data_IF_627993648213
#
_entry.id   IF_627993648213
#
_cell.length_a   1.000
_cell.length_b   1.000
_cell.length_c   1.000
_cell.angle_alpha   90.00
_cell.angle_beta   90.00
_cell.angle_gamma   90.00
#
_symmetry.space_group_name_H-M   'P 1'
#
loop_
_entity.id
_entity.type
_entity.pdbx_description
1 polymer ?
#
# COMPACT_ATOMS: atom_id res chain seq x y z
N UNK A 1 -18.86 -2.99 42.66
CA UNK A 1 -18.26 -3.07 40.92
C UNK A 1 -19.54 -2.57 40.36
N UNK A 2 -20.60 -1.67 40.64
CA UNK A 2 -21.55 -0.89 39.56
C UNK A 2 -20.84 0.29 39.42
N UNK A 3 -19.91 1.09 40.16
CA UNK A 3 -19.31 2.03 40.43
C UNK A 3 -18.06 2.00 39.14
N UNK A 4 -17.62 0.90 38.88
CA UNK A 4 -16.67 0.41 37.71
C UNK A 4 -17.00 0.53 36.47
N UNK A 5 -18.43 -0.01 36.60
CA UNK A 5 -18.57 -0.57 35.08
C UNK A 5 -19.38 0.63 34.38
N UNK A 6 -19.47 1.79 35.17
CA UNK A 6 -20.27 2.87 35.36
C UNK A 6 -18.78 3.96 34.43
N UNK A 7 -18.13 3.59 35.21
CA UNK A 7 -16.31 4.06 34.66
C UNK A 7 -16.39 3.57 33.55
N UNK A 8 -15.85 2.55 33.08
CA UNK A 8 -15.72 1.46 31.94
C UNK A 8 -16.58 2.07 30.71
N UNK A 9 -18.28 2.64 30.97
CA UNK A 9 -18.98 2.99 29.78
C UNK A 9 -19.01 3.97 29.54
N UNK A 10 -18.92 4.86 30.45
CA UNK A 10 -18.35 6.31 30.00
C UNK A 10 -17.22 6.74 29.23
N UNK A 11 -16.22 5.79 29.84
CA UNK A 11 -14.51 5.70 28.99
C UNK A 11 -14.92 5.25 27.47
N UNK A 12 -15.87 3.82 26.86
CA UNK A 12 -16.44 3.89 25.80
C UNK A 12 -17.22 5.19 25.52
N UNK A 13 -18.21 5.60 25.47
CA UNK A 13 -18.95 6.52 25.17
C UNK A 13 -18.16 7.88 24.73
N UNK A 14 -16.87 7.60 25.17
CA UNK A 14 -16.21 9.04 25.16
C UNK A 14 -14.57 8.61 24.26
N UNK A 15 -14.79 7.59 23.59
CA UNK A 15 -14.40 7.30 21.77
C UNK A 15 -15.03 7.75 21.25
N UNK A 16 -15.47 9.05 21.12
CA UNK A 16 -15.63 9.70 19.92
C UNK A 16 -14.58 9.22 18.53
N UNK A 17 -15.83 8.56 17.74
CA UNK A 17 -14.89 8.23 16.29
C UNK A 17 -14.61 9.88 15.71
N UNK A 18 -13.15 9.64 16.08
CA UNK A 18 -12.23 9.98 15.37
C UNK A 18 -12.01 9.74 14.15
N UNK A 19 -12.88 10.39 13.06
CA UNK A 19 -12.72 9.74 11.41
C UNK A 19 -11.44 11.32 11.36
N UNK A 20 -10.15 10.71 11.55
CA UNK A 20 -8.79 11.13 11.49
C UNK A 20 -8.56 10.38 10.19
N UNK A 21 -8.62 11.55 9.07
CA UNK A 21 -7.78 11.04 7.54
C UNK A 21 -6.43 10.86 8.32
N UNK A 22 -5.64 9.60 7.50
CA UNK A 22 -4.45 9.02 8.12
C UNK A 22 -3.44 10.59 8.00
N UNK A 23 -2.56 11.01 9.02
CA UNK A 23 -1.37 11.70 8.72
C UNK A 23 -0.15 10.87 8.16
N UNK A 24 0.42 12.19 7.49
CA UNK A 24 1.33 11.59 6.82
C UNK A 24 2.60 11.15 7.60
N UNK A 25 2.94 11.39 8.87
CA UNK A 25 3.31 10.81 10.01
C UNK A 25 3.07 9.53 9.71
N UNK A 26 1.62 8.56 9.91
CA UNK A 26 1.00 7.25 9.70
C UNK A 26 1.75 6.80 8.75
N UNK A 27 1.20 7.51 7.58
CA UNK A 27 1.57 6.89 6.32
C UNK A 27 3.01 6.55 6.13
N UNK A 28 3.93 7.37 6.29
CA UNK A 28 5.87 6.86 6.42
C UNK A 28 6.02 6.11 7.49
N UNK A 29 5.27 5.97 8.67
CA UNK A 29 5.59 4.84 9.75
C UNK A 29 5.56 3.68 8.82
N UNK A 30 4.03 3.08 8.78
CA UNK A 30 3.16 2.35 7.83
C UNK A 30 4.31 1.76 6.59
N UNK A 31 4.87 2.52 6.04
CA UNK A 31 5.88 2.26 5.11
C UNK A 31 6.71 1.83 5.19
N UNK A 32 7.72 2.58 6.06
CA UNK A 32 8.71 1.76 7.19
C UNK A 32 8.42 0.32 7.82
N UNK A 33 7.60 -0.02 8.63
CA UNK A 33 7.27 -1.00 8.70
C UNK A 33 6.94 -2.24 7.42
N UNK A 34 6.00 -1.95 6.01
CA UNK A 34 5.89 -2.37 5.30
C UNK A 34 7.14 -3.34 4.89
N UNK A 35 8.26 -1.94 4.32
CA UNK A 35 9.23 -2.38 4.18
C UNK A 35 10.22 -3.52 4.73
N UNK A 36 10.76 -3.04 6.12
CA UNK A 36 11.27 -3.88 6.54
C UNK A 36 10.63 -5.27 6.68
N UNK A 37 8.90 -5.34 6.94
CA UNK A 37 8.76 -6.73 7.00
C UNK A 37 8.94 -7.45 5.49
N UNK A 38 8.51 -6.57 4.11
CA UNK A 38 8.72 -7.87 2.98
C UNK A 38 10.01 -7.41 2.76
N UNK A 39 10.92 -6.61 2.82
CA UNK A 39 12.72 -7.15 2.57
C UNK A 39 13.25 -8.68 3.49
N UNK A 40 12.65 -8.60 5.13
CA UNK A 40 12.68 -9.78 5.58
C UNK A 40 11.93 -11.19 5.29
N UNK A 41 10.88 -11.00 4.43
CA UNK A 41 10.13 -12.22 3.96
C UNK A 41 11.23 -12.58 2.71
N UNK A 42 11.37 -11.56 1.67
CA UNK A 42 12.29 -12.14 1.08
C UNK A 42 13.70 -12.17 0.68
N UNK A 43 14.17 -12.08 2.09
CA UNK A 43 15.71 -11.82 2.09
C UNK A 43 16.39 -11.20 1.38
N UNK A 44 15.83 -9.29 1.38
CA UNK A 44 16.34 -8.54 0.66
C UNK A 44 17.34 -7.78 1.31
N UNK A 45 18.58 -8.07 0.92
CA UNK A 45 20.02 -7.11 2.08
C UNK A 45 20.11 -6.19 1.17
N UNK A 46 20.31 -5.86 -0.19
CA UNK A 46 20.58 -4.57 -0.26
C UNK A 46 19.40 -3.61 -0.65
N UNK A 47 19.11 -2.29 -0.72
CA UNK A 47 18.31 -1.81 -0.90
C UNK A 47 18.43 -0.97 -2.20
N UNK A 48 19.55 -1.08 -3.32
CA UNK A 48 19.88 -0.50 -3.88
C UNK A 48 19.29 -0.62 -5.58
N UNK A 49 17.88 -1.70 -6.03
CA UNK A 49 17.05 -2.14 -6.60
C UNK A 49 15.69 -1.28 -6.12
N UNK A 50 15.60 -1.50 -4.70
CA UNK A 50 14.20 -0.88 -4.05
C UNK A 50 14.34 0.58 -4.15
N UNK A 51 15.28 1.58 -4.01
CA UNK A 51 15.54 2.80 -4.39
C UNK A 51 15.69 3.07 -5.47
N UNK A 52 16.04 2.02 -6.28
CA UNK A 52 16.64 2.10 -7.95
C UNK A 52 14.71 2.69 -8.33
N UNK A 53 13.72 1.79 -8.14
CA UNK A 53 12.60 2.38 -8.60
C UNK A 53 11.98 3.39 -8.22
N UNK A 54 12.52 3.98 -7.08
CA UNK A 54 11.84 5.01 -6.48
C UNK A 54 12.76 6.43 -7.82
N UNK A 55 13.64 6.30 -8.17
CA UNK A 55 14.26 7.15 -9.05
C UNK A 55 13.77 6.58 -10.93
N UNK A 56 12.96 5.63 -10.42
CA UNK A 56 12.65 5.14 -12.14
C UNK A 56 13.40 4.00 -12.86
N UNK A 57 14.10 3.32 -12.24
CA UNK A 57 14.76 1.91 -12.62
C UNK A 57 14.08 1.19 -12.37
N UNK A 58 13.29 0.99 -13.36
CA UNK A 58 12.29 -0.78 -13.55
C UNK A 58 12.58 -2.15 -14.06
N UNK A 59 13.50 -1.76 -14.83
CA UNK A 59 14.26 -3.14 -15.70
C UNK A 59 14.93 -3.66 -15.03
N UNK A 60 15.16 -4.86 -15.27
CA UNK A 60 16.17 -6.13 -14.89
C UNK A 60 16.13 -6.21 -13.25
N UNK A 61 14.46 -6.11 -12.60
CA UNK A 61 14.77 -6.16 -11.05
C UNK A 61 14.73 -7.71 -11.04
N UNK A 62 15.85 -7.85 -9.89
CA UNK A 62 15.64 -9.59 -9.61
C UNK A 62 14.51 -10.35 -9.19
N UNK A 63 14.12 -11.39 -8.93
CA UNK A 63 13.01 -12.27 -8.86
C UNK A 63 12.46 -11.81 -7.27
N UNK A 64 13.26 -11.41 -6.50
CA UNK A 64 12.95 -11.47 -5.32
C UNK A 64 12.20 -10.29 -4.81
N UNK A 65 13.45 -9.28 -5.81
CA UNK A 65 12.32 -7.66 -5.40
C UNK A 65 10.97 -7.53 -6.26
N UNK A 66 10.58 -8.47 -7.40
CA UNK A 66 9.00 -8.77 -8.04
C UNK A 66 8.37 -9.31 -6.58
N UNK A 67 8.85 -9.77 -6.04
CA UNK A 67 8.08 -10.16 -5.19
C UNK A 67 8.20 -9.63 -3.87
N UNK A 68 8.94 -8.80 -2.95
CA UNK A 68 8.94 -7.97 -2.50
C UNK A 68 7.41 -6.54 -2.74
N UNK A 69 7.41 -6.49 -4.33
CA UNK A 69 6.34 -5.37 -4.39
C UNK A 69 5.05 -6.35 -4.04
N UNK A 70 4.89 -7.59 -4.64
CA UNK A 70 3.48 -8.25 -4.52
C UNK A 70 3.58 -8.11 -2.82
N UNK A 71 4.41 -8.84 -2.20
CA UNK A 71 4.43 -9.03 -0.27
C UNK A 71 3.94 -6.89 -0.13
N UNK A 72 4.77 -5.50 -0.61
CA UNK A 72 3.71 -4.88 -0.13
C UNK A 72 2.65 -4.20 -0.54
N UNK A 73 2.29 -4.74 -2.03
CA UNK A 73 0.60 -4.49 -2.01
C UNK A 73 -0.11 -5.54 -1.42
N UNK A 74 -0.09 -6.56 -1.64
CA UNK A 74 -1.23 -7.73 -0.27
C UNK A 74 -0.61 -7.20 1.22
N UNK A 75 0.22 -6.45 1.12
CA UNK A 75 0.12 -6.30 2.76
C UNK A 75 -1.09 -4.88 2.88
N UNK A 76 -0.85 -3.98 1.99
CA UNK A 76 -2.17 -3.03 2.14
C UNK A 76 -3.36 -3.47 1.73
N UNK A 77 -3.38 -4.82 1.02
CA UNK A 77 -4.93 -5.15 0.40
C UNK A 77 -5.17 -4.62 -0.23
N UNK A 78 -4.18 -4.23 -1.61
CA UNK A 78 -4.46 -3.60 -3.17
C UNK A 78 -4.70 -4.50 -3.89
N UNK A 79 -4.53 -6.00 -3.55
CA UNK A 79 -4.74 -6.87 -4.38
C UNK A 79 -5.73 -8.02 -3.72
N UNK A 80 -6.39 -8.79 -4.69
CA UNK A 80 -6.93 -10.25 -4.08
C UNK A 80 -6.12 -11.03 -4.43
N UNK A 81 -6.38 -12.41 -4.20
CA UNK A 81 -5.78 -13.96 -3.77
C UNK A 81 -4.90 -14.15 -5.05
N UNK A 82 -5.71 -13.63 -6.10
CA UNK A 82 -4.90 -13.99 -7.20
C UNK A 82 -4.15 -13.09 -8.15
N UNK A 83 -3.73 -11.95 -6.95
CA UNK A 83 -2.56 -10.72 -7.20
C UNK A 83 -3.11 -9.64 -8.45
N UNK A 84 -4.37 -9.66 -8.56
CA UNK A 84 -5.26 -8.37 -10.04
C UNK A 84 -5.00 -7.56 -8.54
N UNK A 85 -5.75 -6.22 -9.17
CA UNK A 85 -5.65 -5.20 -8.32
C UNK A 85 -7.56 -5.53 -7.74
N UNK A 86 -7.71 -5.52 -6.43
CA UNK A 86 -9.05 -5.31 -5.68
C UNK A 86 -9.81 -4.01 -6.04
N UNK A 87 -10.44 -3.19 -6.80
CA UNK A 87 -10.56 -1.77 -7.33
C UNK A 87 -11.39 -1.40 -6.39
N UNK A 88 -12.42 -1.68 -6.09
CA UNK A 88 -13.66 -1.78 -4.96
C UNK A 88 -12.93 -1.45 -3.51
N UNK A 89 -12.37 -2.12 -3.09
CA UNK A 89 -11.52 -1.61 -1.90
C UNK A 89 -10.87 -0.84 -1.94
N UNK A 90 -9.58 -0.71 -2.74
CA UNK A 90 -9.01 0.34 -3.14
C UNK A 90 -9.91 1.58 -3.18
N UNK A 91 -10.77 2.15 -4.04
CA UNK A 91 -11.57 3.21 -4.01
C UNK A 91 -11.47 3.79 -2.49
N UNK A 92 -12.55 2.40 -1.79
CA UNK A 92 -12.45 2.53 -0.18
C UNK A 92 -11.24 3.02 0.63
N UNK A 93 -10.29 2.64 0.29
CA UNK A 93 -9.01 2.81 1.32
C UNK A 93 -8.11 4.39 1.66
N UNK A 94 -8.70 4.44 -0.51
CA UNK A 94 -8.16 5.40 -0.86
C UNK A 94 -9.12 7.01 -0.34
N UNK A 95 -9.89 6.84 0.25
CA UNK A 95 -11.10 7.80 1.03
C UNK A 95 -10.77 8.29 2.57
N UNK A 96 -10.17 7.02 3.02
CA UNK A 96 -9.51 7.39 4.20
C UNK A 96 -8.19 8.18 4.09
N UNK A 97 -7.55 8.63 3.02
CA UNK A 97 -5.97 9.22 3.01
C UNK A 97 -6.74 10.97 3.16
N UNK A 98 -5.52 11.67 3.51
CA UNK A 98 -5.23 13.02 3.23
C UNK A 98 -5.81 13.58 1.72
N UNK A 99 -6.93 14.24 2.06
CA UNK A 99 -7.57 15.23 0.39
C UNK A 99 -6.40 15.03 -0.31
N UNK A 100 -5.18 15.87 -0.43
CA UNK A 100 -4.23 16.10 -1.47
C UNK A 100 -3.77 14.74 -1.94
N UNK A 101 -3.97 13.77 -1.07
CA UNK A 101 -3.49 12.01 -2.15
C UNK A 101 -4.76 11.36 -2.92
N UNK A 102 -5.84 11.53 -2.61
CA UNK A 102 -7.56 10.88 -2.83
C UNK A 102 -7.27 11.01 -4.37
N UNK A 103 -7.18 12.35 -5.03
CA UNK A 103 -7.51 12.71 -6.46
C UNK A 103 -6.14 11.80 -6.91
N UNK A 104 -5.17 12.07 -7.07
CA UNK A 104 -3.94 11.64 -7.44
C UNK A 104 -3.82 10.11 -7.72
N UNK A 105 -4.12 9.65 -6.46
CA UNK A 105 -4.07 7.66 -6.09
C UNK A 105 -5.52 7.65 -7.12
N UNK A 106 -6.34 7.87 -6.92
CA UNK A 106 -7.48 7.31 -7.70
C UNK A 106 -7.46 7.41 -9.29
N UNK A 107 -6.61 8.53 -9.98
CA UNK A 107 -6.32 8.59 -11.14
C UNK A 107 -5.46 7.34 -11.39
N UNK A 108 -4.29 7.20 -10.59
CA UNK A 108 -3.37 5.92 -10.92
C UNK A 108 -4.14 4.83 -10.50
N UNK A 109 -5.09 4.42 -9.97
CA UNK A 109 -5.87 3.04 -9.64
C UNK A 109 -6.16 2.94 -10.76
N UNK A 110 -7.36 3.94 -11.58
CA UNK A 110 -8.46 4.13 -12.68
C UNK A 110 -7.16 3.43 -13.97
N UNK A 111 -6.15 4.15 -14.17
CA UNK A 111 -5.13 4.14 -15.25
C UNK A 111 -4.55 3.13 -14.97
N UNK A 112 -3.84 1.83 -13.83
CA UNK A 112 -3.48 0.92 -14.24
C UNK A 112 -4.04 -0.58 -13.24
N UNK A 113 -5.40 -0.22 -13.36
CA UNK A 113 -6.19 -1.75 -12.64
C UNK A 113 -6.12 -2.68 -13.74
N UNK A 114 -6.08 -2.26 -14.57
CA UNK A 114 -5.88 -4.16 -15.70
C UNK A 114 -3.84 -3.91 -15.57
N UNK A 115 -3.39 -3.97 -15.05
CA UNK A 115 -2.14 -3.76 -15.80
C UNK A 115 -1.72 -5.34 -14.87
N UNK A 116 -0.84 -6.18 -15.74
CA UNK A 116 -0.48 -7.48 -15.73
C UNK A 116 -2.09 -8.02 -15.76
N UNK A 117 -2.82 -7.93 -16.07
CA UNK A 117 -4.06 -8.62 -16.13
C UNK A 117 -3.87 -9.99 -17.07
N UNK A 118 -3.09 -9.97 -18.18
CA UNK A 118 -2.97 -11.22 -19.06
C UNK A 118 -1.38 -12.54 -17.96
N UNK A 119 -1.09 -12.04 -17.31
CA UNK A 119 0.02 -12.56 -16.45
C UNK A 119 -0.43 -13.67 -15.37
N UNK A 120 0.06 -14.39 -14.65
CA UNK A 120 -0.06 -15.76 -14.19
C UNK A 120 0.68 -15.47 -12.07
N UNK A 121 1.65 -14.99 -12.69
CA UNK A 121 2.60 -15.23 -11.77
C UNK A 121 2.67 -13.64 -10.92
N UNK A 122 2.15 -14.15 -9.42
CA UNK A 122 1.94 -12.49 -8.47
C UNK A 122 3.15 -11.93 -8.43
N UNK A 123 3.81 -12.27 -8.89
CA UNK A 123 4.83 -11.13 -8.25
C UNK A 123 5.08 -10.33 -9.88
N UNK A 124 5.50 -10.79 -10.55
CA UNK A 124 5.36 -9.92 -12.15
C UNK A 124 4.01 -9.21 -12.32
N UNK A 125 2.59 -9.57 -11.88
CA UNK A 125 1.44 -9.06 -11.72
C UNK A 125 1.86 -7.36 -11.25
N UNK A 126 2.20 -7.69 -9.69
CA UNK A 126 2.23 -6.69 -8.71
C UNK A 126 3.53 -5.71 -9.48
N UNK A 127 4.97 -6.29 -10.19
CA UNK A 127 5.76 -5.54 -11.00
C UNK A 127 5.16 -4.51 -12.41
N UNK A 128 4.15 -5.28 -12.70
CA UNK A 128 3.62 -4.60 -13.86
C UNK A 128 2.41 -3.28 -13.00
N UNK A 129 1.74 -3.39 -12.04
CA UNK A 129 0.80 -2.71 -11.48
C UNK A 129 1.22 -1.53 -10.45
N UNK A 130 2.99 -1.66 -10.20
CA UNK A 130 3.91 -0.65 -9.41
C UNK A 130 4.21 0.06 -10.29
N UNK A 131 4.80 -0.86 -11.25
CA UNK A 131 5.43 0.24 -12.69
C UNK A 131 4.37 1.25 -12.91
N UNK A 132 3.28 1.09 -13.45
CA UNK A 132 2.40 1.72 -13.73
C UNK A 132 1.74 2.69 -12.57
N UNK A 133 1.45 2.70 -11.52
CA UNK A 133 1.70 3.29 -10.37
C UNK A 133 2.26 4.52 -10.43
N UNK A 134 3.31 3.72 -10.55
CA UNK A 134 4.72 4.69 -10.34
C UNK A 134 4.66 5.80 -11.81
N UNK A 135 4.69 5.17 -12.80
CA UNK A 135 4.68 6.38 -13.75
C UNK A 135 3.32 6.97 -14.26
N UNK A 136 2.71 6.66 -14.01
CA UNK A 136 1.19 7.11 -14.08
C UNK A 136 1.43 8.41 -12.78
N UNK A 137 1.78 8.55 -11.85
CA UNK A 137 2.15 9.99 -10.96
C UNK A 137 3.22 9.56 -9.79
N UNK A 138 4.28 10.10 -10.03
CA UNK A 138 5.56 9.48 -9.30
C UNK A 138 5.28 10.32 -7.84
N UNK A 139 4.93 11.71 -7.70
CA UNK A 139 4.89 12.64 -6.75
C UNK A 139 4.19 11.92 -5.48
N UNK A 140 2.70 10.86 -6.10
CA UNK A 140 1.58 10.48 -5.50
C UNK A 140 2.03 8.99 -5.37
N UNK A 141 2.78 8.41 -5.46
CA UNK A 141 3.28 6.92 -5.52
C UNK A 141 4.05 6.35 -3.52
N UNK A 142 3.47 5.55 -3.17
CA UNK A 142 3.12 5.69 -1.81
C UNK A 142 3.91 3.69 -1.58
N UNK A 143 3.98 3.13 -2.80
CA UNK A 143 4.57 1.45 -2.11
C UNK A 143 6.16 2.18 -2.25
N UNK A 144 6.79 1.38 -0.59
CA UNK A 144 7.81 1.91 -0.29
C UNK A 144 9.24 0.82 -0.96
#
# INVERSE_FOLDING_TARGET
MTMFLYFLIVNIFLVETTQGAMTNAQIEATQRMIRRTCKSKMKITSDDELDGMLNGKWDNLSPATLCYLHCCVKMIKMVTGDGHVDYDSNVKQINNLPEPKRHPLTDSLNNCKDAGKSLTDKCEIAHEICKCFYFSNPGAYIIP
#
